data_IF_617363200122
#
_entry.id   IF_617363200122
#
_cell.length_a   1.000
_cell.length_b   1.000
_cell.length_c   1.000
_cell.angle_alpha   90.00
_cell.angle_beta   90.00
_cell.angle_gamma   90.00
#
_symmetry.space_group_name_H-M   'P 1'
#
loop_
_entity.id
_entity.type
_entity.pdbx_description
1 polymer ?
#
# COMPACT_ATOMS: atom_id res chain seq x y z
N UNK A 1 3.08 9.65 5.21
CA UNK A 1 3.18 9.07 6.00
C UNK A 1 4.93 8.70 6.08
N UNK A 2 5.28 8.56 7.83
CA UNK A 2 6.72 8.44 8.03
C UNK A 2 6.96 7.68 8.60
N UNK A 3 8.18 6.89 9.36
CA UNK A 3 8.98 6.23 10.58
C UNK A 3 8.04 4.71 9.84
N UNK A 4 8.21 3.41 11.03
CA UNK A 4 8.07 2.49 11.48
C UNK A 4 6.60 2.04 10.76
N UNK A 5 6.17 1.78 9.89
CA UNK A 5 4.71 1.09 9.22
C UNK A 5 4.31 -0.47 9.37
N UNK A 6 4.01 -0.97 10.28
CA UNK A 6 4.08 -2.27 10.56
C UNK A 6 2.56 -2.96 9.57
N UNK A 7 3.06 -3.85 8.77
CA UNK A 7 2.32 -4.70 8.23
C UNK A 7 2.04 -6.26 8.95
N UNK A 8 0.64 -5.77 9.29
CA UNK A 8 -0.23 -6.44 10.19
C UNK A 8 -0.71 -7.92 9.77
N UNK A 9 -0.82 -9.17 10.44
CA UNK A 9 -1.85 -10.12 9.99
C UNK A 9 -2.68 -9.97 10.28
N UNK A 10 -4.16 -10.29 9.61
CA UNK A 10 -5.54 -10.88 9.81
C UNK A 10 -5.42 -12.30 10.58
N UNK A 11 -5.77 -12.25 11.60
CA UNK A 11 -6.29 -13.69 11.99
C UNK A 11 -7.93 -14.10 11.91
N UNK A 12 -7.57 -15.36 11.45
CA UNK A 12 -8.57 -15.70 10.80
C UNK A 12 -8.94 -17.31 11.71
N UNK A 13 -10.34 -17.87 11.75
CA UNK A 13 -10.80 -18.68 12.19
C UNK A 13 -10.56 -20.05 11.61
N UNK A 14 -10.73 -21.16 11.94
CA UNK A 14 -10.30 -22.38 11.28
C UNK A 14 -11.32 -22.97 10.09
N UNK A 15 -12.27 -21.72 9.70
CA UNK A 15 -13.00 -21.67 8.84
C UNK A 15 -12.92 -20.87 7.79
N UNK A 16 -11.04 -20.21 8.63
CA UNK A 16 -10.79 -18.94 7.23
C UNK A 16 -11.41 -17.61 7.61
N UNK A 17 -12.44 -17.33 8.63
CA UNK A 17 -13.48 -16.29 8.62
C UNK A 17 -12.08 -15.18 9.96
N UNK A 18 -12.02 -13.95 9.33
CA UNK A 18 -11.19 -13.00 9.63
C UNK A 18 -12.18 -12.91 11.55
N UNK A 19 -10.77 -12.96 12.49
CA UNK A 19 -11.37 -12.74 13.41
C UNK A 19 -11.40 -11.30 14.18
N UNK A 20 -12.42 -10.64 14.30
CA UNK A 20 -11.93 -8.74 14.62
C UNK A 20 -11.34 -8.56 16.10
N UNK A 21 -11.32 -9.43 17.45
CA UNK A 21 -10.78 -8.89 18.43
C UNK A 21 -9.70 -9.21 18.42
N UNK A 22 -8.74 -10.19 17.83
CA UNK A 22 -7.52 -10.86 17.83
C UNK A 22 -6.97 -9.77 16.79
N UNK A 23 -7.14 -9.20 15.74
CA UNK A 23 -6.87 -8.18 14.88
C UNK A 23 -6.75 -7.24 15.60
N UNK A 24 -7.36 -6.31 16.27
CA UNK A 24 -7.26 -5.37 16.39
C UNK A 24 -6.33 -5.74 17.57
N UNK A 25 -6.42 -6.45 18.74
CA UNK A 25 -5.56 -6.73 19.98
C UNK A 25 -4.00 -6.69 19.24
N UNK A 26 -3.82 -7.53 18.27
CA UNK A 26 -2.56 -7.34 17.44
C UNK A 26 -2.14 -6.17 17.06
N UNK A 27 -2.97 -4.92 16.37
CA UNK A 27 -3.07 -3.95 15.83
C UNK A 27 -2.40 -2.71 17.29
N UNK A 28 -3.19 -2.56 18.09
CA UNK A 28 -3.03 -2.10 18.95
C UNK A 28 -1.48 -2.12 19.65
N UNK A 29 -1.24 -3.42 20.06
CA UNK A 29 -0.28 -4.15 20.91
C UNK A 29 1.36 -3.68 19.57
N UNK A 30 0.85 -3.51 18.12
CA UNK A 30 2.07 -3.20 17.12
C UNK A 30 1.94 -1.58 17.16
N UNK A 31 1.50 -0.85 17.37
CA UNK A 31 0.97 0.61 17.71
C UNK A 31 1.91 1.20 19.41
N UNK A 32 1.44 0.02 20.18
CA UNK A 32 2.15 0.30 21.82
C UNK A 32 3.27 0.13 22.07
N UNK A 33 3.98 -0.69 20.62
CA UNK A 33 5.34 -1.10 20.89
C UNK A 33 6.41 0.03 19.65
N UNK A 34 5.83 0.83 19.38
CA UNK A 34 6.57 1.83 19.21
C UNK A 34 6.71 1.77 17.55
N UNK A 35 5.81 1.35 16.56
CA UNK A 35 5.43 1.41 15.12
C UNK A 35 4.48 2.56 14.90
N UNK A 36 4.73 3.81 13.84
CA UNK A 36 4.34 4.92 13.78
C UNK A 36 2.70 4.52 12.91
N UNK A 37 2.84 3.80 12.23
CA UNK A 37 1.74 3.16 11.57
C UNK A 37 1.46 1.98 10.83
N UNK A 38 0.24 1.65 10.98
CA UNK A 38 -0.46 0.44 10.32
C UNK A 38 -0.33 0.23 9.07
N UNK A 39 -0.03 -0.67 8.10
CA UNK A 39 -0.52 -1.68 7.20
C UNK A 39 -1.81 -2.43 6.91
N UNK A 40 -2.34 -2.17 6.85
CA UNK A 40 -3.78 -2.84 7.17
C UNK A 40 -4.14 -3.92 5.66
N UNK A 41 -4.57 -5.05 5.21
CA UNK A 41 -4.48 -5.80 4.29
C UNK A 41 -3.11 -5.64 3.35
N UNK A 42 -1.47 -5.85 3.77
CA UNK A 42 -0.76 -6.11 2.90
C UNK A 42 -0.92 -7.72 2.88
N UNK A 43 0.15 -8.02 1.51
CA UNK A 43 0.79 -9.41 1.42
C UNK A 43 0.54 -9.69 3.00
N UNK A 44 1.11 -9.37 3.98
CA UNK A 44 1.17 -9.87 5.38
C UNK A 44 -0.07 -10.08 5.99
N UNK A 45 -1.14 -9.44 5.74
CA UNK A 45 -2.90 -9.22 5.86
C UNK A 45 -3.34 -9.92 5.08
N UNK A 46 -3.00 -10.87 4.23
CA UNK A 46 -2.89 -11.81 3.02
C UNK A 46 -4.73 -11.38 2.24
N UNK A 47 -4.09 -10.19 2.04
CA UNK A 47 -5.78 -9.61 1.24
C UNK A 47 -6.35 -10.22 -0.35
N UNK A 48 -5.94 -10.77 -0.12
CA UNK A 48 -6.09 -11.54 -1.65
C UNK A 48 -6.71 -12.79 -1.22
N UNK A 49 -6.60 -13.61 0.26
CA UNK A 49 -7.57 -14.52 0.76
C UNK A 49 -9.00 -13.92 1.02
N UNK A 50 -9.10 -12.94 0.58
CA UNK A 50 -11.06 -12.07 1.48
C UNK A 50 -11.21 -11.67 0.05
N UNK A 51 -12.73 -11.78 -0.22
CA UNK A 51 -13.64 -11.10 -0.89
C UNK A 51 -13.91 -9.63 -0.79
N UNK A 52 -13.90 -9.08 -1.33
CA UNK A 52 -13.72 -7.20 -1.23
C UNK A 52 -15.20 -6.89 -0.16
N UNK A 53 -16.09 -8.00 0.13
CA UNK A 53 -16.73 -7.21 1.09
C UNK A 53 -16.13 -7.67 2.26
N UNK A 54 -15.53 -8.82 2.80
CA UNK A 54 -14.96 -9.17 3.51
C UNK A 54 -13.89 -8.06 3.89
N UNK A 55 -13.00 -7.56 2.73
CA UNK A 55 -11.81 -6.56 2.93
C UNK A 55 -12.45 -5.17 3.19
N UNK A 56 -13.40 -4.71 2.75
CA UNK A 56 -14.32 -3.65 3.26
C UNK A 56 -14.27 -3.88 5.24
N UNK A 57 -14.84 -4.89 5.88
CA UNK A 57 -15.18 -4.98 6.76
C UNK A 57 -13.94 -4.89 7.92
N UNK A 58 -12.77 -5.71 7.18
CA UNK A 58 -11.31 -5.42 8.15
C UNK A 58 -11.00 -3.93 8.20
N UNK A 59 -10.81 -3.01 6.76
CA UNK A 59 -10.47 -1.89 6.77
C UNK A 59 -11.37 -0.85 7.86
N UNK A 60 -13.36 -1.47 7.75
CA UNK A 60 -14.21 -0.24 8.76
C UNK A 60 -13.73 -0.64 10.36
N UNK A 61 -13.39 -2.00 10.73
CA UNK A 61 -12.75 -2.36 12.48
C UNK A 61 -11.52 -1.76 12.23
N UNK A 62 -10.44 -1.76 11.86
CA UNK A 62 -9.41 -0.77 11.81
C UNK A 62 -9.90 0.71 12.03
N UNK A 63 -10.20 1.35 11.28
CA UNK A 63 -10.76 2.99 10.97
C UNK A 63 -11.73 3.63 12.32
N UNK A 64 -12.02 2.77 12.29
CA UNK A 64 -13.30 2.64 13.88
C UNK A 64 -12.46 2.69 14.78
N UNK A 65 -11.55 2.03 15.10
CA UNK A 65 -10.37 1.38 16.45
C UNK A 65 -9.42 2.50 16.52
N UNK A 66 -8.76 3.12 15.40
CA UNK A 66 -7.63 4.06 15.32
C UNK A 66 -8.10 5.03 14.43
N UNK A 67 -6.85 5.88 15.47
CA UNK A 67 -6.41 7.29 14.09
C UNK A 67 -5.80 6.78 12.48
N UNK A 68 -6.85 7.05 11.97
CA UNK A 68 -6.70 6.98 10.54
C UNK A 68 -5.66 7.40 9.69
N UNK A 69 -5.32 8.85 10.67
CA UNK A 69 -3.95 9.27 9.84
C UNK A 69 -2.42 8.30 10.18
N UNK A 70 -2.66 6.98 10.73
CA UNK A 70 -1.82 6.16 11.50
C UNK A 70 -2.22 5.01 10.68
N UNK A 71 -3.23 4.98 9.82
CA UNK A 71 -3.83 3.47 8.88
C UNK A 71 -3.37 3.70 7.10
N UNK A 72 -2.36 3.17 6.75
CA UNK A 72 -2.59 2.38 5.33
C UNK A 72 -3.22 0.78 4.69
N UNK A 73 -3.71 1.11 3.81
CA UNK A 73 -4.65 -0.32 3.19
C UNK A 73 -4.29 -0.49 2.16
N UNK A 74 -3.76 -1.94 1.85
CA UNK A 74 -3.72 -2.64 0.57
C UNK A 74 -5.17 -2.98 0.09
N UNK A 75 -5.22 -1.93 -1.50
CA UNK A 75 -6.37 -1.81 -2.27
C UNK A 75 -6.07 -2.57 -3.26
N UNK A 76 -4.98 -3.06 -3.99
CA UNK A 76 -4.64 -3.41 -5.37
C UNK A 76 -4.78 -5.06 -5.34
N UNK A 77 -5.88 -5.04 -6.86
CA UNK A 77 -6.24 -6.19 -7.31
C UNK A 77 -5.81 -6.46 -8.21
N UNK A 78 -6.01 -7.60 -9.63
CA UNK A 78 -5.84 -7.77 -10.69
C UNK A 78 -7.18 -6.66 -11.32
N UNK A 79 -8.26 -6.12 -11.22
CA UNK A 79 -9.53 -5.84 -11.63
C UNK A 79 -9.80 -4.76 -11.19
N UNK A 80 -9.77 -3.55 -11.88
CA UNK A 80 -9.23 -2.30 -11.67
C UNK A 80 -10.18 -1.52 -11.38
N UNK A 81 -12.09 -2.15 -11.22
CA UNK A 81 -13.27 -1.78 -10.91
C UNK A 81 -12.80 -2.49 -9.58
N UNK A 82 -13.05 -3.41 -9.44
CA UNK A 82 -12.78 -3.57 -7.43
C UNK A 82 -11.41 -3.03 -6.77
N UNK A 83 -10.32 -2.53 -7.21
CA UNK A 83 -9.70 -1.77 -6.82
C UNK A 83 -9.92 -0.45 -6.59
N UNK A 84 -10.74 0.08 -7.16
CA UNK A 84 -11.54 1.43 -7.14
C UNK A 84 -12.40 1.69 -6.34
N UNK A 85 -13.15 0.34 -5.87
CA UNK A 85 -14.27 -0.09 -4.84
C UNK A 85 -13.40 0.23 -3.75
N UNK A 86 -12.67 -0.75 -3.28
CA UNK A 86 -12.13 -0.77 -2.55
C UNK A 86 -11.17 0.49 -1.52
N UNK A 87 -10.40 0.93 -2.99
CA UNK A 87 -9.91 2.58 -2.65
C UNK A 87 -10.80 3.92 -2.41
N UNK A 88 -12.09 3.37 -3.23
CA UNK A 88 -13.48 4.45 -2.27
C UNK A 88 -13.42 4.14 -1.31
N UNK A 89 -13.73 2.97 -0.66
CA UNK A 89 -14.33 2.43 0.57
C UNK A 89 -13.04 3.54 1.52
N UNK A 90 -12.11 2.95 1.56
CA UNK A 90 -11.30 3.02 2.47
C UNK A 90 -10.63 4.66 2.38
N UNK A 91 -11.14 5.66 1.42
CA UNK A 91 -10.89 7.39 1.68
C UNK A 91 -12.39 7.37 2.42
N UNK A 92 -13.41 6.30 1.94
CA UNK A 92 -14.79 6.91 2.68
C UNK A 92 -14.81 6.31 4.38
N UNK A 93 -13.86 5.53 4.80
CA UNK A 93 -13.75 4.92 5.83
C UNK A 93 -12.28 6.02 6.69
N UNK A 94 -11.64 7.34 6.24
CA UNK A 94 -10.80 8.24 6.48
C UNK A 94 -9.16 7.54 6.50
N UNK A 95 -9.01 6.56 5.97
CA UNK A 95 -7.93 6.34 5.30
C UNK A 95 -7.10 7.65 4.40
N UNK A 96 -5.62 7.93 4.61
CA UNK A 96 -5.04 8.68 4.10
C UNK A 96 -4.46 8.60 2.78
N UNK A 97 -3.93 6.41 3.02
CA UNK A 97 -3.29 6.16 1.74
C UNK A 97 -4.09 4.90 1.39
N UNK A 98 -3.57 4.22 0.49
CA UNK A 98 -3.94 2.88 -0.22
C UNK A 98 -2.33 2.44 -0.98
N UNK A 99 -2.40 1.23 -0.52
CA UNK A 99 -0.93 0.71 -0.97
C UNK A 99 -1.73 0.12 -2.28
N UNK A 100 -1.15 0.18 -3.96
CA UNK A 100 -1.89 -0.58 -4.70
C UNK A 100 -0.69 -1.07 -5.54
N UNK A 101 -0.95 -2.29 -5.16
CA UNK A 101 -0.06 -3.66 -6.22
C UNK A 101 -0.45 -3.16 -7.83
N UNK A 102 0.13 -3.35 -8.69
CA UNK A 102 0.00 -3.30 -10.54
C UNK A 102 -1.15 -4.76 -10.61
N UNK A 103 -1.85 -4.47 -11.48
CA UNK A 103 -2.12 -5.45 -11.93
C UNK A 103 -1.38 -6.89 -12.33
N UNK A 104 -1.74 -8.36 -11.93
CA UNK A 104 -0.38 -8.97 -11.80
C UNK A 104 -1.03 -10.29 -12.27
N UNK A 105 -2.22 -10.35 -12.82
CA UNK A 105 -2.66 -11.81 -13.16
C UNK A 105 -2.16 -11.88 -14.48
N UNK A 106 -2.41 -10.97 -15.54
CA UNK A 106 -1.74 -11.24 -16.83
C UNK A 106 -0.88 -10.43 -17.28
N UNK A 107 0.13 -11.49 -17.96
CA UNK A 107 1.41 -10.87 -18.42
C UNK A 107 1.52 -10.99 -20.04
N UNK A 108 2.94 -10.45 -20.40
CA UNK A 108 3.37 -9.08 -19.72
C UNK A 108 2.40 -7.85 -19.50
N UNK A 109 3.04 -7.24 -18.69
CA UNK A 109 2.32 -5.57 -18.97
C UNK A 109 3.25 -4.79 -19.37
N UNK A 110 3.40 -4.12 -20.53
CA UNK A 110 4.10 -3.26 -20.72
C UNK A 110 3.71 -1.75 -20.21
N UNK A 111 5.00 -1.08 -19.62
CA UNK A 111 4.78 0.39 -19.34
C UNK A 111 4.01 1.35 -19.50
N UNK A 112 3.55 1.51 -20.68
CA UNK A 112 2.37 2.39 -21.09
C UNK A 112 1.17 1.51 -20.90
N UNK A 113 0.74 0.58 -20.67
CA UNK A 113 -0.20 -0.49 -20.21
C UNK A 113 -0.34 -0.14 -18.69
N UNK A 114 0.77 -0.03 -17.83
CA UNK A 114 0.59 0.40 -16.40
C UNK A 114 0.34 1.80 -16.61
N UNK A 115 0.83 2.65 -16.89
CA UNK A 115 0.18 4.05 -17.13
C UNK A 115 -0.99 3.94 -16.63
N UNK A 116 -1.33 3.93 -18.05
CA UNK A 116 -2.96 3.74 -18.73
C UNK A 116 -3.78 3.20 -17.07
N UNK A 117 -3.03 2.23 -16.38
CA UNK A 117 -4.39 1.52 -15.59
C UNK A 117 -4.06 2.23 -14.27
N UNK A 118 -2.87 2.71 -13.75
CA UNK A 118 -2.84 3.87 -12.58
C UNK A 118 -3.81 5.45 -13.06
N UNK A 119 -3.66 5.42 -14.03
CA UNK A 119 -4.40 7.12 -14.69
C UNK A 119 -6.01 6.93 -14.49
N UNK A 120 -6.19 5.23 -14.93
CA UNK A 120 -7.77 5.15 -15.01
C UNK A 120 -7.76 4.88 -13.73
N UNK A 121 -7.22 4.32 -12.87
CA UNK A 121 -7.57 4.62 -10.99
C UNK A 121 -7.91 5.62 -10.71
N UNK A 122 -6.61 6.72 -10.87
CA UNK A 122 -6.85 8.27 -10.96
C UNK A 122 -8.49 9.33 -11.22
N UNK A 123 -8.23 9.04 -12.48
CA UNK A 123 -9.56 9.35 -12.56
C UNK A 123 -10.78 8.52 -12.34
N UNK A 124 -10.54 7.56 -12.07
CA UNK A 124 -12.05 7.09 -11.26
C UNK A 124 -12.22 7.24 -9.98
N UNK A 125 -11.32 7.73 -9.05
CA UNK A 125 -11.22 8.36 -7.65
C UNK A 125 -11.87 9.54 -7.61
N UNK A 126 -11.70 10.20 -8.94
CA UNK A 126 -12.37 12.00 -9.06
C UNK A 126 -11.37 12.39 -7.85
N UNK A 127 -12.33 12.92 -6.95
CA UNK A 127 -12.05 14.08 -6.16
C UNK A 127 -11.90 13.76 -4.71
N UNK A 128 -11.58 12.31 -4.99
CA UNK A 128 -11.35 11.80 -3.39
C UNK A 128 -9.81 12.58 -3.24
N UNK A 129 -9.71 12.38 -1.68
CA UNK A 129 -7.84 12.86 -1.43
C UNK A 129 -7.12 12.01 -1.07
N UNK A 130 -7.44 10.54 -0.97
CA UNK A 130 -6.99 9.32 -0.53
C UNK A 130 -5.61 9.26 -1.42
N UNK A 131 -4.22 9.38 -0.89
CA UNK A 131 -2.90 9.14 -1.83
C UNK A 131 -3.11 7.49 -1.83
N UNK A 132 -2.48 7.18 -3.45
CA UNK A 132 -1.48 6.32 -3.74
C UNK A 132 -0.10 5.91 -3.39
N UNK A 133 0.16 5.20 -2.64
CA UNK A 133 1.20 4.63 -2.43
C UNK A 133 1.43 3.13 -3.86
N UNK A 134 2.38 3.33 -4.31
CA UNK A 134 2.92 2.13 -5.35
C UNK A 134 3.31 0.86 -4.73
N UNK A 135 2.98 -0.15 -4.84
CA UNK A 135 3.55 -1.35 -4.38
C UNK A 135 4.21 -2.45 -5.05
N UNK A 136 5.55 -2.02 -4.62
CA UNK A 136 6.37 -3.04 -6.03
C UNK A 136 6.92 -4.08 -5.23
N UNK A 137 6.11 -5.16 -6.00
CA UNK A 137 6.71 -6.82 -5.05
C UNK A 137 7.03 -7.41 -6.01
N UNK A 138 7.75 -7.18 -7.17
CA UNK A 138 8.09 -7.96 -8.48
C UNK A 138 8.33 -9.42 -8.18
N UNK A 139 8.68 -10.50 -6.67
CA UNK A 139 8.54 -11.68 -6.79
C UNK A 139 6.90 -12.19 -6.58
N UNK A 140 6.05 -11.39 -5.98
CA UNK A 140 4.73 -11.90 -6.14
C UNK A 140 3.66 -11.91 -7.45
N UNK A 141 4.08 -10.26 -7.49
CA UNK A 141 3.19 -9.91 -9.21
C UNK A 141 3.62 -10.57 -10.31
N UNK A 142 4.96 -10.67 -10.32
CA UNK A 142 6.01 -11.17 -11.81
C UNK A 142 5.79 -9.50 -12.46
N UNK A 143 5.53 -8.30 -12.25
CA UNK A 143 5.35 -7.29 -12.40
C UNK A 143 6.17 -6.23 -11.94
N UNK A 144 7.24 -6.00 -12.06
CA UNK A 144 8.04 -4.43 -11.81
C UNK A 144 7.55 -3.40 -11.95
N UNK A 145 7.67 -2.47 -10.93
CA UNK A 145 7.47 -1.23 -11.16
C UNK A 145 8.78 -0.12 -11.47
N UNK A 146 8.85 0.20 -12.91
CA UNK A 146 10.23 1.18 -13.06
C UNK A 146 10.28 2.16 -12.53
N UNK A 147 11.60 3.01 -12.08
CA UNK A 147 11.62 4.04 -11.83
C UNK A 147 10.71 5.35 -12.40
N UNK A 148 11.05 4.83 -14.35
CA UNK A 148 10.80 5.41 -15.25
C UNK A 148 9.14 6.00 -15.67
N UNK A 149 8.66 4.65 -14.90
CA UNK A 149 7.14 4.66 -14.64
C UNK A 149 6.51 5.39 -13.42
N UNK A 150 7.40 5.18 -12.24
CA UNK A 150 6.63 6.31 -11.45
C UNK A 150 7.00 7.15 -11.31
N UNK A 151 7.74 7.90 -11.74
CA UNK A 151 8.14 8.94 -11.86
C UNK A 151 7.18 9.67 -13.09
N UNK A 152 6.27 9.02 -14.19
CA UNK A 152 5.76 9.34 -15.31
C UNK A 152 4.69 9.35 -14.55
N UNK A 153 4.16 8.89 -13.79
CA UNK A 153 2.64 8.89 -12.60
C UNK A 153 3.21 10.06 -11.90
N UNK A 154 3.98 10.17 -10.90
CA UNK A 154 4.08 11.08 -9.90
C UNK A 154 3.72 12.61 -10.68
N UNK A 155 4.57 12.80 -11.46
CA UNK A 155 4.61 13.88 -12.54
C UNK A 155 3.19 14.18 -12.72
N UNK A 156 3.19 14.01 -13.00
CA UNK A 156 1.57 14.17 -14.06
C UNK A 156 0.11 14.11 -12.92
N UNK A 157 0.40 13.31 -12.08
CA UNK A 157 -0.99 13.53 -10.64
C UNK A 157 0.47 13.38 -9.51
N UNK A 158 1.07 14.43 -9.12
CA UNK A 158 1.81 14.21 -7.69
C UNK A 158 1.25 14.40 -6.31
N UNK A 159 -0.34 15.01 -6.46
CA UNK A 159 -1.41 15.03 -4.97
C UNK A 159 -2.02 13.82 -5.36
N UNK A 160 -1.78 12.50 -6.01
CA UNK A 160 -2.40 10.95 -5.70
C UNK A 160 -1.22 10.35 -5.73
N UNK A 161 -0.68 10.19 -6.68
CA UNK A 161 0.74 9.03 -6.20
C UNK A 161 2.41 9.74 -5.55
N UNK A 162 2.06 9.25 -4.22
CA UNK A 162 2.62 10.60 -3.54
C UNK A 162 4.11 9.27 -2.26
N UNK A 163 4.00 8.04 -3.19
CA UNK A 163 4.84 7.45 -2.72
C UNK A 163 5.15 5.86 -2.88
N UNK A 164 5.96 4.97 -2.54
CA UNK A 164 5.84 3.53 -2.45
C UNK A 164 6.48 2.72 -1.39
N UNK A 165 5.97 0.87 -1.62
CA UNK A 165 6.64 0.50 -0.70
C UNK A 165 7.74 -0.30 -1.86
N UNK A 166 8.82 -0.93 -1.35
CA UNK A 166 9.51 -1.59 -2.58
C UNK A 166 9.79 -3.17 -1.59
N UNK A 167 9.25 -4.04 -2.24
CA UNK A 167 9.69 -5.52 -1.66
C UNK A 167 10.61 -5.88 -2.36
N UNK A 168 11.36 -5.31 -3.47
CA UNK A 168 11.89 -6.09 -4.67
C UNK A 168 13.23 -6.41 -3.76
N UNK A 169 13.94 -5.88 -2.68
CA UNK A 169 14.81 -6.01 -2.09
C UNK A 169 16.04 -5.21 -2.46
N UNK A 170 15.99 -4.27 -3.73
CA UNK A 170 16.64 -3.33 -4.49
C UNK A 170 17.04 -2.33 -3.73
N UNK A 171 17.59 -2.01 -2.79
CA UNK A 171 17.93 -0.49 -2.50
C UNK A 171 18.44 0.64 -2.70
N UNK A 172 19.27 -0.23 -4.10
CA UNK A 172 19.69 0.65 -5.58
C UNK A 172 18.39 1.63 -5.49
N UNK A 173 17.54 0.54 -6.30
CA UNK A 173 16.16 1.17 -6.88
C UNK A 173 15.21 2.03 -5.90
N UNK A 174 15.89 1.79 -4.18
CA UNK A 174 15.07 2.77 -3.62
C UNK A 174 16.28 4.21 -3.47
N UNK A 175 17.49 4.28 -3.67
CA UNK A 175 18.00 5.27 -3.37
C UNK A 175 17.59 6.16 -4.86
N UNK A 176 17.86 5.63 -6.06
CA UNK A 176 17.46 6.39 -7.45
C UNK A 176 16.18 6.90 -7.23
N UNK A 177 15.23 6.30 -6.97
CA UNK A 177 13.46 7.03 -6.51
C UNK A 177 13.97 8.36 -5.52
N UNK A 178 14.48 7.92 -4.32
CA UNK A 178 14.65 9.59 -3.63
C UNK A 178 15.50 10.21 -3.77
N UNK A 179 16.52 10.26 -5.21
CA UNK A 179 17.19 11.21 -5.60
C UNK A 179 16.31 11.81 -6.48
N UNK A 180 15.54 11.04 -7.78
CA UNK A 180 14.67 11.50 -8.57
C UNK A 180 13.66 12.05 -8.53
N UNK A 181 13.00 11.83 -7.12
CA UNK A 181 11.65 12.27 -6.37
C UNK A 181 11.81 12.68 -5.15
N UNK A 182 12.59 14.01 -4.36
CA UNK A 182 12.76 14.51 -3.36
C UNK A 182 11.55 14.46 -2.61
N UNK A 183 10.59 14.78 -3.23
CA UNK A 183 8.53 15.02 -2.08
C UNK A 183 8.46 13.47 -1.83
N UNK A 184 8.79 12.38 -2.74
CA UNK A 184 8.06 11.08 -3.09
C UNK A 184 8.71 9.83 -1.88
N UNK A 185 7.88 9.69 -0.89
CA UNK A 185 7.75 8.93 0.52
C UNK A 185 8.06 7.39 -0.39
N UNK A 186 9.84 7.09 -0.01
CA UNK A 186 10.24 5.78 0.06
C UNK A 186 10.30 5.11 0.87
N UNK A 187 9.61 3.79 0.89
CA UNK A 187 10.01 2.88 2.18
C UNK A 187 10.33 1.22 1.62
N UNK A 188 11.63 0.79 1.97
CA UNK A 188 12.15 -0.29 1.44
C UNK A 188 11.60 -1.52 2.95
N UNK A 189 11.13 -2.13 2.49
CA UNK A 189 10.35 -3.25 3.44
C UNK A 189 10.97 -4.02 3.60
N UNK A 190 12.78 -3.99 3.82
CA UNK A 190 13.19 -5.25 4.52
C UNK A 190 13.87 -5.37 5.94
N UNK A 191 13.26 -5.96 6.85
CA UNK A 191 14.20 -5.59 7.98
C UNK A 191 15.55 -5.44 8.55
N UNK A 192 16.43 -6.05 7.66
CA UNK A 192 17.77 -6.02 6.85
C UNK A 192 18.12 -4.74 6.93
N UNK A 193 17.26 -3.76 5.90
CA UNK A 193 17.45 -2.27 5.70
C UNK A 193 16.96 -1.32 6.83
N UNK A 194 16.44 -1.50 7.93
CA UNK A 194 15.91 -0.88 8.92
C UNK A 194 17.16 0.29 9.10
N UNK A 195 18.38 -0.02 9.70
CA UNK A 195 19.62 0.71 9.84
C UNK A 195 19.80 1.41 8.62
N UNK A 196 19.49 1.14 7.29
CA UNK A 196 19.98 2.19 6.20
C UNK A 196 18.13 3.14 5.98
N UNK A 197 16.79 2.49 6.40
CA UNK A 197 16.09 3.16 6.31
C UNK A 197 16.28 4.34 7.13
N UNK A 198 16.56 4.27 8.26
CA UNK A 198 17.72 5.65 8.94
C UNK A 198 17.98 6.62 8.62
N UNK A 199 18.68 6.31 6.87
CA UNK A 199 19.94 7.53 6.18
C UNK A 199 18.79 8.91 5.69
N UNK A 200 18.98 9.80 5.81
CA UNK A 200 18.59 10.50 4.65
C UNK A 200 17.78 10.48 3.59
N UNK A 201 16.63 10.34 3.20
CA UNK A 201 15.82 10.28 1.92
C UNK A 201 15.16 9.39 2.03
N UNK A 202 14.99 8.25 2.95
CA UNK A 202 13.60 7.22 3.14
C UNK A 202 12.73 7.33 4.08
N UNK A 203 11.45 7.23 3.70
CA UNK A 203 10.82 7.75 4.45
C UNK A 203 10.35 6.88 6.17
N UNK A 204 10.85 6.08 6.10
CA UNK A 204 10.95 4.90 7.15
C UNK A 204 11.41 3.56 6.46
#
# INVERSE_FOLDING_TARGET
MQGIIAAVPTPVDAQGVPQKAPFLEHCRWALECGCDALNVLGSTGEANSFDAATRKEIMTWAAEAFDTARLMVGTGTPALAETLALTAHADDAGYGVALVLPPYYYKPADEDGLFRWYEALHHGLGTRRIEIYFYNFPQMTGTPLTPRLIERLHRAYPERFTGIKDSSGDLAYCRDLTTALPDFAVFPSSETSLAEAATPGFAG
#
